data_IF_028306469093
#
_entry.id   IF_028306469093
#
_cell.length_a   1.000
_cell.length_b   1.000
_cell.length_c   1.000
_cell.angle_alpha   90.00
_cell.angle_beta   90.00
_cell.angle_gamma   90.00
#
_symmetry.space_group_name_H-M   'P 1'
#
loop_
_entity.id
_entity.type
_entity.pdbx_description
1 polymer ?
#
# COMPACT_ATOMS: atom_id res chain seq x y z
N UNK A 1 17.35 -16.57 15.56
CA UNK A 1 18.13 -15.50 14.95
C UNK A 1 18.25 -16.14 13.71
N UNK A 2 18.15 -15.44 12.92
CA UNK A 2 17.97 -16.14 10.82
C UNK A 2 19.31 -15.03 10.39
N UNK A 3 20.07 -15.40 10.44
CA UNK A 3 20.99 -14.73 9.32
C UNK A 3 20.68 -15.34 7.99
N UNK A 4 20.60 -14.28 7.13
CA UNK A 4 20.30 -14.06 5.97
C UNK A 4 21.71 -14.02 4.97
N UNK A 5 22.62 -15.09 4.96
CA UNK A 5 23.92 -15.19 4.47
C UNK A 5 23.65 -15.17 2.81
N UNK A 6 24.11 -14.01 2.21
CA UNK A 6 24.73 -14.95 0.69
C UNK A 6 25.06 -15.54 0.99
N UNK A 7 25.44 -17.09 0.93
CA UNK A 7 25.68 -17.87 0.39
C UNK A 7 26.53 -18.19 -1.03
N UNK A 8 27.57 -18.21 -0.93
CA UNK A 8 27.89 -19.26 -2.38
C UNK A 8 27.59 -20.48 -3.24
N UNK A 9 27.33 -19.98 -4.46
CA UNK A 9 26.73 -20.05 -5.49
C UNK A 9 26.81 -22.47 -5.94
N UNK A 10 26.52 -22.98 -4.46
CA UNK A 10 26.66 -24.44 -4.25
C UNK A 10 25.23 -25.05 -4.02
N UNK A 11 24.66 -24.15 -3.21
CA UNK A 11 22.83 -24.01 -2.73
C UNK A 11 22.22 -23.84 -3.62
N UNK A 12 21.03 -24.11 -3.60
CA UNK A 12 19.92 -23.47 -4.47
C UNK A 12 19.46 -22.50 -3.59
N UNK A 13 18.71 -21.30 -4.48
CA UNK A 13 17.85 -19.81 -3.98
C UNK A 13 16.87 -19.80 -4.38
N UNK A 14 16.08 -19.18 -3.70
CA UNK A 14 14.81 -18.25 -4.03
C UNK A 14 15.30 -16.92 -4.57
N UNK A 15 14.85 -16.57 -5.65
CA UNK A 15 15.39 -15.57 -5.81
C UNK A 15 13.88 -14.46 -6.46
N UNK A 16 13.77 -13.38 -5.62
CA UNK A 16 12.63 -12.87 -5.68
C UNK A 16 12.71 -11.28 -6.96
N UNK A 17 12.52 -11.51 -7.64
CA UNK A 17 12.91 -10.52 -8.79
C UNK A 17 11.69 -9.85 -9.64
N UNK A 18 12.27 -8.22 -9.38
CA UNK A 18 11.42 -7.21 -9.43
C UNK A 18 11.21 -6.79 -11.21
N UNK A 19 10.05 -6.83 -11.49
CA UNK A 19 9.82 -6.39 -12.98
C UNK A 19 9.50 -5.07 -13.54
N UNK A 20 9.77 -4.38 -14.67
CA UNK A 20 9.42 -3.04 -14.99
C UNK A 20 7.69 -3.05 -14.41
N UNK A 21 7.52 -1.69 -14.18
CA UNK A 21 5.93 -1.25 -14.10
C UNK A 21 5.11 -1.28 -15.19
N UNK A 22 6.27 -0.40 -16.48
CA UNK A 22 5.32 -0.26 -17.73
C UNK A 22 6.76 -0.11 -18.74
N UNK A 23 7.74 0.51 -18.13
CA UNK A 23 8.89 0.61 -19.44
C UNK A 23 9.88 -0.16 -18.67
N UNK A 24 10.40 -0.92 -20.38
CA UNK A 24 11.46 -2.04 -20.15
C UNK A 24 12.65 -1.70 -19.71
N UNK A 25 12.64 -0.36 -20.22
CA UNK A 25 14.15 0.71 -19.78
C UNK A 25 14.71 0.48 -18.01
N UNK A 26 13.38 0.36 -17.38
CA UNK A 26 13.09 0.00 -16.13
C UNK A 26 13.76 -1.34 -15.72
N UNK A 27 14.44 -2.17 -16.29
CA UNK A 27 14.51 -3.35 -16.18
C UNK A 27 15.95 -3.55 -14.99
N UNK A 28 16.10 -4.06 -14.20
CA UNK A 28 17.33 -4.30 -13.33
C UNK A 28 18.42 -4.63 -13.82
N UNK A 29 19.73 -4.17 -14.17
CA UNK A 29 20.81 -5.62 -14.79
C UNK A 29 20.64 -6.74 -13.56
N UNK A 30 20.60 -6.69 -12.64
CA UNK A 30 20.86 -7.46 -11.70
C UNK A 30 19.60 -8.75 -11.62
N UNK A 31 17.99 -7.75 -11.83
CA UNK A 31 17.11 -9.20 -12.15
C UNK A 31 16.87 -9.60 -14.15
N UNK A 32 17.77 -8.73 -14.26
CA UNK A 32 17.77 -9.14 -16.03
C UNK A 32 18.76 -10.85 -16.30
N UNK A 33 19.96 -10.43 -15.50
CA UNK A 33 20.71 -11.40 -15.17
C UNK A 33 20.01 -12.39 -14.23
N UNK A 34 19.90 -12.49 -13.42
CA UNK A 34 18.52 -13.71 -12.36
C UNK A 34 17.86 -14.86 -13.20
N UNK A 35 16.98 -14.03 -13.97
CA UNK A 35 15.72 -14.46 -14.97
C UNK A 35 16.84 -15.37 -16.38
N UNK A 36 18.00 -14.53 -16.58
CA UNK A 36 18.70 -15.72 -17.52
C UNK A 36 19.71 -16.47 -16.95
N UNK A 37 19.89 -16.63 -16.16
CA UNK A 37 20.67 -17.69 -15.03
C UNK A 37 19.56 -18.92 -14.38
N UNK A 38 18.20 -18.23 -13.68
CA UNK A 38 18.37 -19.04 -13.30
C UNK A 38 17.41 -20.17 -13.64
N UNK A 39 17.38 -21.62 -13.11
CA UNK A 39 16.34 -22.76 -13.58
C UNK A 39 14.93 -23.01 -14.06
N UNK A 40 14.31 -22.21 -13.15
CA UNK A 40 12.96 -21.58 -13.45
C UNK A 40 12.30 -20.71 -13.06
N UNK A 41 11.10 -20.17 -13.67
CA UNK A 41 10.77 -18.71 -13.28
C UNK A 41 8.85 -18.79 -13.36
N UNK A 42 9.03 -19.11 -11.59
CA UNK A 42 7.83 -18.74 -11.09
C UNK A 42 7.24 -17.58 -11.28
N UNK A 43 5.73 -17.30 -11.84
CA UNK A 43 5.12 -15.97 -11.85
C UNK A 43 3.45 -16.15 -11.56
N UNK A 44 3.26 -14.70 -11.49
CA UNK A 44 1.37 -14.53 -11.37
C UNK A 44 0.44 -15.16 -12.66
N UNK A 45 0.72 -14.47 -13.48
CA UNK A 45 0.30 -14.78 -14.87
C UNK A 45 1.91 -15.10 -16.55
N UNK A 46 1.64 -16.17 -16.40
CA UNK A 46 2.61 -16.41 -17.33
C UNK A 46 2.39 -16.08 -18.44
N UNK A 47 1.96 -15.54 -19.40
CA UNK A 47 1.16 -14.76 -20.48
C UNK A 47 1.83 -12.94 -19.96
N UNK A 48 1.98 -12.93 -19.04
CA UNK A 48 2.51 -11.69 -18.72
C UNK A 48 4.40 -11.55 -18.89
N UNK A 49 4.98 -12.12 -17.35
CA UNK A 49 5.87 -12.39 -17.66
C UNK A 49 6.79 -12.89 -18.91
N UNK A 50 5.63 -14.09 -19.64
CA UNK A 50 6.33 -14.99 -21.33
C UNK A 50 6.16 -13.89 -21.80
N UNK A 51 5.72 -12.41 -22.18
CA UNK A 51 6.15 -11.36 -22.97
C UNK A 51 7.21 -10.62 -22.39
N UNK A 52 7.34 -10.38 -21.03
CA UNK A 52 8.33 -9.21 -20.68
C UNK A 52 9.68 -10.31 -21.10
N UNK A 53 9.79 -11.76 -21.08
CA UNK A 53 10.84 -12.94 -21.06
C UNK A 53 10.96 -12.41 -22.85
N UNK A 54 10.36 -12.27 -23.72
CA UNK A 54 10.33 -12.59 -25.31
C UNK A 54 10.64 -11.15 -25.36
N UNK A 55 10.71 -9.84 -24.95
CA UNK A 55 11.51 -8.68 -24.95
C UNK A 55 12.69 -8.47 -24.59
N UNK A 56 13.15 -9.10 -23.32
CA UNK A 56 14.33 -9.18 -23.27
C UNK A 56 14.90 -10.31 -24.28
N UNK A 57 14.93 -10.89 -24.85
CA UNK A 57 15.42 -11.98 -25.41
C UNK A 57 15.46 -13.38 -24.57
N UNK A 58 15.03 -13.50 -23.44
CA UNK A 58 15.07 -15.24 -22.65
C UNK A 58 14.27 -15.72 -22.98
N UNK A 59 14.55 -17.28 -22.78
CA UNK A 59 14.02 -18.47 -23.04
C UNK A 59 13.77 -19.22 -21.89
N UNK A 60 12.88 -19.38 -21.18
CA UNK A 60 13.14 -19.49 -19.52
C UNK A 60 11.60 -20.66 -19.95
N UNK A 61 11.61 -21.92 -18.71
CA UNK A 61 10.28 -22.45 -18.40
C UNK A 61 9.91 -21.52 -17.49
N UNK A 62 8.67 -21.36 -17.45
CA UNK A 62 7.33 -20.37 -16.58
C UNK A 62 6.71 -21.20 -16.00
N UNK A 63 6.21 -21.34 -14.72
CA UNK A 63 5.97 -21.89 -13.77
C UNK A 63 4.27 -20.76 -13.12
N UNK A 64 3.31 -21.28 -13.20
CA UNK A 64 2.46 -20.49 -12.64
C UNK A 64 2.00 -20.33 -11.02
N UNK A 65 2.42 -19.18 -9.92
CA UNK A 65 2.01 -19.33 -8.89
C UNK A 65 1.16 -17.96 -8.55
N UNK A 66 0.32 -18.25 -8.31
CA UNK A 66 -0.94 -17.46 -8.32
C UNK A 66 -1.52 -16.95 -7.15
N UNK A 67 -1.75 -16.25 -6.07
CA UNK A 67 -2.63 -16.59 -5.16
C UNK A 67 -4.03 -17.83 -4.79
N UNK A 68 -4.65 -17.87 -5.73
CA UNK A 68 -5.05 -19.33 -5.89
C UNK A 68 -4.18 -20.39 -5.59
N UNK A 69 -3.09 -20.93 -6.35
CA UNK A 69 -2.74 -21.77 -6.34
C UNK A 69 -1.20 -21.92 -5.27
N UNK A 70 -1.36 -20.65 -4.23
CA UNK A 70 0.35 -21.13 -3.70
C UNK A 70 0.04 -22.08 -2.63
N UNK A 71 -1.16 -21.95 -2.01
CA UNK A 71 -0.84 -22.79 -1.05
C UNK A 71 -1.07 -23.97 -0.90
N UNK A 72 -1.22 -24.51 -2.46
CA UNK A 72 -0.68 -26.45 -3.50
C UNK A 72 0.58 -26.03 -4.37
N UNK A 73 1.40 -24.85 -4.47
CA UNK A 73 2.44 -25.02 -5.34
C UNK A 73 3.46 -24.62 -4.55
N UNK A 74 3.35 -23.74 -3.87
CA UNK A 74 4.40 -23.04 -3.09
C UNK A 74 5.45 -23.84 -2.27
N UNK A 75 4.97 -25.38 -1.46
CA UNK A 75 6.14 -26.36 -1.16
C UNK A 75 6.77 -26.56 -2.27
N UNK A 76 6.17 -27.52 -3.77
CA UNK A 76 6.76 -28.21 -4.66
C UNK A 76 7.70 -26.89 -5.51
N UNK A 77 7.89 -25.94 -5.35
CA UNK A 77 8.69 -24.66 -5.73
C UNK A 77 9.85 -24.62 -5.01
N UNK A 78 9.50 -24.43 -3.27
CA UNK A 78 10.93 -24.78 -2.76
C UNK A 78 11.77 -26.24 -2.19
N UNK A 79 10.88 -27.28 -2.62
CA UNK A 79 11.18 -28.00 -2.97
C UNK A 79 12.44 -28.11 -4.11
N UNK A 80 12.18 -27.81 -4.99
CA UNK A 80 13.21 -27.49 -5.58
C UNK A 80 14.17 -26.93 -6.07
N UNK A 81 14.27 -25.88 -4.68
CA UNK A 81 15.13 -24.84 -4.19
C UNK A 81 16.10 -25.88 -3.12
N UNK A 82 15.60 -26.53 -2.02
CA UNK A 82 16.45 -27.75 -1.26
C UNK A 82 16.80 -28.60 -2.11
N UNK A 83 16.36 -28.74 -3.09
CA UNK A 83 17.30 -29.75 -4.42
C UNK A 83 18.25 -29.04 -4.84
N UNK A 84 18.62 -27.83 -4.87
CA UNK A 84 19.50 -27.10 -4.68
C UNK A 84 19.29 -26.23 -6.82
N UNK A 85 18.15 -26.08 -6.85
CA UNK A 85 17.92 -25.22 -8.28
C UNK A 85 17.65 -23.97 -7.41
N UNK A 86 18.04 -22.91 -8.49
CA UNK A 86 17.53 -21.50 -8.71
C UNK A 86 16.08 -21.17 -9.39
N UNK A 87 15.81 -20.73 -7.87
CA UNK A 87 13.85 -20.49 -8.74
C UNK A 87 13.72 -19.15 -8.55
N UNK A 88 13.46 -18.65 -9.57
CA UNK A 88 12.86 -16.83 -9.73
C UNK A 88 11.43 -16.99 -9.92
N UNK A 89 11.47 -15.93 -8.88
CA UNK A 89 9.74 -15.89 -8.55
C UNK A 89 9.42 -13.98 -9.01
N UNK A 90 8.53 -13.84 -10.31
CA UNK A 90 8.54 -12.60 -9.99
C UNK A 90 6.69 -12.33 -10.08
N UNK A 91 6.49 -10.91 -9.81
CA UNK A 91 4.97 -10.55 -9.71
C UNK A 91 4.62 -10.10 -11.67
N UNK A 92 2.71 -9.83 -11.74
CA UNK A 92 3.24 -9.13 -13.39
C UNK A 92 3.95 -7.62 -13.52
N UNK A 93 3.73 -7.15 -11.87
CA UNK A 93 4.26 -5.91 -12.35
C UNK A 93 5.02 -5.31 -11.01
N UNK A 94 6.52 -4.59 -11.50
CA UNK A 94 6.91 -4.18 -10.10
C UNK A 94 7.64 -4.94 -9.06
N UNK A 95 8.02 -4.67 -7.85
CA UNK A 95 8.48 -5.48 -6.68
C UNK A 95 7.61 -6.61 -6.12
N UNK A 96 7.75 -7.69 -6.43
CA UNK A 96 6.90 -8.71 -5.72
C UNK A 96 6.94 -8.57 -4.45
N UNK A 97 5.84 -9.16 -3.66
CA UNK A 97 5.33 -9.00 -2.22
C UNK A 97 4.98 -7.65 -1.41
N UNK A 98 4.70 -6.79 -2.75
CA UNK A 98 4.02 -5.52 -2.75
C UNK A 98 2.66 -5.85 -3.19
N UNK A 99 1.18 -6.41 -2.58
CA UNK A 99 0.45 -6.46 -2.86
C UNK A 99 -0.15 -7.76 -3.79
N UNK A 100 0.92 -8.69 -3.59
CA UNK A 100 1.16 -9.66 -4.31
C UNK A 100 1.15 -10.83 -3.43
N UNK A 101 0.80 -12.30 -3.92
CA UNK A 101 1.39 -13.29 -3.13
C UNK A 101 3.10 -13.75 -2.91
N UNK A 102 3.73 -12.97 -3.27
CA UNK A 102 5.06 -13.45 -2.84
C UNK A 102 6.09 -12.84 -1.54
N UNK A 103 5.25 -12.13 -0.87
CA UNK A 103 4.72 -12.47 0.98
C UNK A 103 4.98 -13.95 1.38
N UNK A 104 3.75 -14.47 0.64
CA UNK A 104 3.89 -15.60 1.32
C UNK A 104 4.78 -16.97 1.19
N UNK A 105 5.19 -16.37 0.03
CA UNK A 105 6.09 -17.36 -0.66
C UNK A 105 7.64 -17.35 -0.08
N UNK A 106 8.14 -16.08 0.07
CA UNK A 106 9.24 -15.65 1.28
C UNK A 106 8.89 -16.56 2.50
N UNK A 107 7.71 -15.83 3.07
CA UNK A 107 7.10 -16.50 4.46
C UNK A 107 7.68 -17.88 4.85
N UNK A 108 7.24 -18.55 3.90
CA UNK A 108 7.48 -19.95 3.99
C UNK A 108 8.88 -20.56 3.36
N UNK A 109 10.07 -20.31 2.50
CA UNK A 109 10.91 -20.20 2.56
C UNK A 109 11.87 -20.19 3.71
N UNK A 110 11.59 -18.95 4.41
CA UNK A 110 11.97 -18.51 5.52
C UNK A 110 11.72 -19.64 6.87
N UNK A 111 10.25 -20.45 6.86
CA UNK A 111 10.08 -21.38 7.83
C UNK A 111 11.08 -23.00 7.34
N UNK A 112 11.29 -23.21 6.49
CA UNK A 112 12.40 -23.85 5.28
C UNK A 112 13.70 -23.83 5.77
N UNK A 113 14.00 -22.64 6.39
CA UNK A 113 15.63 -21.83 6.37
C UNK A 113 15.91 -22.23 5.10
N UNK A 114 15.45 -22.13 4.26
CA UNK A 114 15.81 -21.76 2.57
C UNK A 114 16.12 -20.42 2.29
N UNK A 115 17.79 -20.36 1.19
CA UNK A 115 18.55 -18.98 0.85
C UNK A 115 17.54 -18.28 0.00
N UNK A 116 17.06 -17.10 0.36
CA UNK A 116 16.57 -16.06 0.02
C UNK A 116 16.96 -14.66 -0.46
N UNK A 117 16.67 -14.36 -1.85
CA UNK A 117 18.03 -13.58 -2.26
C UNK A 117 16.58 -12.36 -3.09
N UNK A 118 16.50 -11.18 -2.35
CA UNK A 118 15.54 -10.15 -2.68
C UNK A 118 16.11 -9.60 -4.09
N UNK A 119 15.94 -9.10 -4.95
CA UNK A 119 17.10 -8.19 -5.74
C UNK A 119 15.71 -6.76 -5.90
N UNK A 120 16.36 -5.74 -5.96
CA UNK A 120 15.84 -4.03 -5.52
C UNK A 120 15.25 -3.87 -6.92
N UNK A 121 14.22 -2.81 -6.82
CA UNK A 121 13.74 -2.78 -8.29
C UNK A 121 12.06 -1.76 -7.76
N UNK A 122 11.82 -1.51 -8.79
CA UNK A 122 11.03 -0.54 -8.69
C UNK A 122 9.05 -0.61 -7.90
N UNK A 123 8.55 0.48 -7.62
CA UNK A 123 7.43 -0.06 -7.15
C UNK A 123 6.57 1.09 -7.23
N UNK A 124 5.18 0.55 -7.66
CA UNK A 124 4.10 1.55 -8.23
C UNK A 124 3.96 2.73 -6.70
N UNK A 125 3.95 1.83 -5.58
CA UNK A 125 3.80 3.08 -4.09
C UNK A 125 4.81 4.15 -4.33
N UNK A 126 5.76 3.44 -4.40
CA UNK A 126 7.19 5.08 -4.09
C UNK A 126 6.80 5.46 -5.05
N UNK A 127 7.04 5.18 -6.18
CA UNK A 127 6.70 5.93 -7.89
C UNK A 127 5.65 6.98 -7.80
N UNK A 128 4.64 6.56 -7.23
CA UNK A 128 3.74 7.36 -6.71
C UNK A 128 3.59 8.24 -6.04
N UNK A 129 3.87 8.17 -5.06
CA UNK A 129 4.08 8.83 -3.72
C UNK A 129 5.38 10.07 -3.91
N UNK A 130 6.73 9.98 -4.83
CA UNK A 130 7.54 10.38 -5.40
C UNK A 130 6.78 11.79 -6.30
N UNK A 131 5.79 10.75 -7.48
CA UNK A 131 5.09 11.73 -8.44
C UNK A 131 4.17 12.56 -7.78
N UNK A 132 3.39 12.33 -6.83
CA UNK A 132 2.73 13.15 -6.25
C UNK A 132 2.99 14.38 -5.92
N UNK A 133 4.28 14.87 -5.22
CA UNK A 133 5.30 15.93 -5.04
C UNK A 133 4.21 16.35 -3.36
N UNK A 134 4.04 15.42 -2.49
CA UNK A 134 3.74 15.81 -1.27
C UNK A 134 4.97 15.49 -0.72
N UNK A 135 4.62 16.33 0.44
CA UNK A 135 6.31 16.84 1.23
C UNK A 135 6.34 16.19 2.75
N UNK A 136 5.02 15.49 2.92
CA UNK A 136 5.23 14.70 4.15
C UNK A 136 6.06 14.08 4.36
N UNK A 137 6.95 13.74 5.10
CA UNK A 137 8.10 12.65 5.09
C UNK A 137 8.08 11.48 5.38
N UNK A 138 6.38 10.70 5.80
CA UNK A 138 6.07 9.44 6.01
C UNK A 138 5.09 9.31 4.79
N UNK A 139 5.04 8.27 4.35
CA UNK A 139 3.81 7.81 3.45
C UNK A 139 3.32 6.00 3.81
N UNK A 140 2.08 6.22 4.29
CA UNK A 140 1.59 4.68 5.02
C UNK A 140 0.54 3.87 3.54
N UNK A 141 1.44 2.83 3.00
CA UNK A 141 0.94 2.38 1.78
C UNK A 141 -0.39 1.50 2.80
N UNK A 142 -1.93 1.47 1.81
CA UNK A 142 -2.88 0.49 3.00
C UNK A 142 -3.24 -0.60 1.85
N UNK A 143 -2.77 -0.29 0.73
CA UNK A 143 -2.79 -1.84 -0.01
C UNK A 143 -4.39 -1.06 -1.32
N UNK A 144 -4.85 -2.09 -1.85
CA UNK A 144 -6.12 -1.61 -2.94
C UNK A 144 -7.07 -1.03 -1.74
N UNK A 145 -7.63 -0.11 -2.06
CA UNK A 145 -8.82 0.90 -1.90
C UNK A 145 -9.92 -0.14 -1.26
N UNK A 146 -10.72 -0.01 -0.41
CA UNK A 146 -11.79 -1.20 0.41
C UNK A 146 -13.40 -1.42 -1.06
N UNK A 147 -13.68 -2.22 -1.59
CA UNK A 147 -14.97 -2.36 -1.92
C UNK A 147 -16.25 -1.69 -1.63
N UNK A 148 -16.52 -1.95 -0.50
CA UNK A 148 -17.44 -1.46 0.09
C UNK A 148 -17.65 -0.43 0.78
N UNK A 149 -18.49 0.78 0.44
CA UNK A 149 -18.64 1.71 0.75
C UNK A 149 -18.41 2.51 2.64
N UNK A 150 -19.25 1.32 3.08
CA UNK A 150 -18.62 1.05 4.84
C UNK A 150 -17.60 1.02 5.35
N UNK A 151 -16.94 -0.07 4.14
CA UNK A 151 -15.26 -0.45 4.39
C UNK A 151 -14.51 0.88 4.36
N UNK A 152 -14.76 1.39 3.28
CA UNK A 152 -14.08 2.97 2.58
C UNK A 152 -14.43 3.57 4.02
N UNK A 153 -15.20 4.42 4.71
CA UNK A 153 -15.68 5.24 5.53
C UNK A 153 -14.64 4.41 6.56
N UNK A 154 -14.78 3.72 7.05
CA UNK A 154 -14.01 3.26 8.34
C UNK A 154 -12.79 3.37 8.05
N UNK A 155 -12.15 2.65 6.98
CA UNK A 155 -10.71 2.82 6.71
C UNK A 155 -10.45 4.21 6.84
N UNK A 156 -10.93 5.40 6.06
CA UNK A 156 -10.21 6.59 5.86
C UNK A 156 -10.36 7.30 7.25
N UNK A 157 -11.70 6.90 7.97
CA UNK A 157 -11.72 7.66 9.48
C UNK A 157 -10.79 7.11 10.40
N UNK A 158 -10.27 5.68 9.96
CA UNK A 158 -8.64 4.93 11.09
C UNK A 158 -7.43 5.89 10.39
N UNK A 159 -7.53 6.19 9.00
CA UNK A 159 -6.75 7.22 8.95
C UNK A 159 -6.40 8.89 8.99
N UNK A 160 -7.55 9.13 9.56
CA UNK A 160 -7.93 10.48 9.53
C UNK A 160 -6.54 11.68 10.58
N UNK A 161 -6.63 10.78 11.20
CA UNK A 161 -5.19 11.02 12.40
C UNK A 161 -3.64 11.13 12.10
N UNK A 162 -3.34 10.24 10.72
CA UNK A 162 -2.08 9.64 10.73
C UNK A 162 -1.03 10.79 9.79
N UNK A 163 -0.55 11.36 10.78
CA UNK A 163 0.70 12.16 10.06
C UNK A 163 1.30 11.38 8.75
N UNK A 164 0.94 11.17 7.60
CA UNK A 164 1.38 10.63 6.49
C UNK A 164 0.75 10.93 5.16
N UNK A 165 1.35 10.92 3.93
CA UNK A 165 0.75 10.71 2.74
C UNK A 165 0.24 9.23 2.67
N UNK A 166 -1.03 9.43 2.53
CA UNK A 166 -1.60 7.89 1.99
C UNK A 166 -1.59 7.66 0.39
N UNK A 167 -0.99 6.16 0.64
CA UNK A 167 -1.16 5.81 -0.95
C UNK A 167 -1.96 3.98 -0.95
N UNK A 168 -3.06 4.14 -2.15
CA UNK A 168 -3.97 3.15 -2.00
C UNK A 168 -4.01 2.93 -3.65
N UNK A 169 -3.57 1.70 -3.71
CA UNK A 169 -4.21 0.97 -5.37
C UNK A 169 -5.60 0.94 -5.71
N UNK A 170 -5.81 1.84 -6.51
CA UNK A 170 -7.43 1.39 -7.25
C UNK A 170 -7.55 1.04 -9.34
N UNK A 171 -8.68 0.57 -9.37
CA UNK A 171 -9.00 0.23 -10.70
C UNK A 171 -10.02 1.51 -11.46
N UNK A 172 -9.62 1.30 -12.53
CA UNK A 172 -10.52 2.51 -13.28
C UNK A 172 -11.49 2.76 -13.16
N UNK A 173 -12.46 1.22 -13.10
CA UNK A 173 -13.50 1.38 -13.09
C UNK A 173 -14.40 1.80 -11.49
N UNK A 174 -13.67 2.23 -10.28
CA UNK A 174 -13.93 2.03 -9.19
C UNK A 174 -13.20 3.70 -8.49
N UNK A 175 -11.99 4.09 -9.18
CA UNK A 175 -11.73 5.48 -8.75
C UNK A 175 -12.66 6.48 -8.74
N UNK A 176 -13.41 6.83 -9.42
CA UNK A 176 -14.53 7.69 -9.14
C UNK A 176 -15.37 7.88 -7.73
N UNK A 177 -15.77 6.63 -7.41
CA UNK A 177 -16.49 6.52 -5.98
C UNK A 177 -15.39 6.28 -5.04
N UNK A 178 -14.12 6.12 -5.13
CA UNK A 178 -13.30 5.65 -4.39
C UNK A 178 -12.83 7.62 -4.21
N UNK A 179 -12.64 7.90 -5.12
CA UNK A 179 -12.60 10.15 -5.23
C UNK A 179 -13.48 10.60 -4.20
N UNK A 180 -14.90 10.15 -4.55
CA UNK A 180 -16.05 10.74 -3.59
C UNK A 180 -16.05 10.35 -2.56
N UNK A 181 -15.41 9.12 -1.81
CA UNK A 181 -15.39 8.80 -0.56
C UNK A 181 -14.25 9.46 0.03
N UNK A 182 -12.85 9.89 -0.70
CA UNK A 182 -12.12 10.81 -0.04
C UNK A 182 -12.31 12.24 -0.09
N UNK A 183 -13.24 12.72 -0.97
CA UNK A 183 -13.72 14.08 -0.98
C UNK A 183 -14.37 14.31 0.37
N UNK A 184 -15.66 13.05 0.70
CA UNK A 184 -16.18 13.54 1.88
C UNK A 184 -15.57 13.60 3.14
N UNK A 185 -14.71 12.74 3.01
CA UNK A 185 -14.01 12.17 4.90
C UNK A 185 -12.86 13.36 4.63
N UNK A 186 -12.08 13.59 3.20
CA UNK A 186 -11.29 14.40 3.26
C UNK A 186 -11.35 15.57 2.80
N UNK A 187 -11.56 16.45 2.70
CA UNK A 187 -12.79 17.97 1.63
C UNK A 187 -11.61 18.69 1.68
N UNK A 188 -10.80 18.90 2.76
CA UNK A 188 -9.51 20.04 2.84
C UNK A 188 -8.13 19.32 2.04
N UNK A 189 -8.11 18.21 1.80
CA UNK A 189 -6.92 17.33 1.34
C UNK A 189 -6.19 17.82 -0.05
N UNK A 190 -5.10 17.45 -0.49
CA UNK A 190 -4.68 17.06 -1.97
C UNK A 190 -5.17 16.07 -1.74
N UNK A 191 -5.18 15.60 -3.37
CA UNK A 191 -4.91 14.28 -3.34
C UNK A 191 -4.67 14.36 -5.06
N UNK A 192 -3.77 12.78 -5.39
CA UNK A 192 -3.30 12.83 -6.46
C UNK A 192 -3.29 11.90 -7.37
N UNK A 193 -3.89 11.33 -8.23
CA UNK A 193 -4.01 10.51 -8.93
C UNK A 193 -3.07 10.12 -10.34
N UNK A 194 -2.47 9.35 -10.07
CA UNK A 194 -1.23 8.59 -10.80
C UNK A 194 -1.74 7.26 -11.70
N UNK A 195 -1.51 8.09 -12.82
CA UNK A 195 -2.34 6.81 -13.73
C UNK A 195 -1.63 6.31 -14.65
N UNK A 196 -1.11 4.83 -15.31
CA UNK A 196 -0.48 4.25 -16.11
C UNK A 196 1.39 4.84 -16.07
N UNK A 197 1.52 4.50 -14.47
CA UNK A 197 3.29 5.08 -14.51
C UNK A 197 3.74 4.00 -15.31
N UNK A 198 5.18 5.13 -16.00
CA UNK A 198 6.32 4.69 -16.92
C UNK A 198 5.51 4.22 -18.18
N UNK A 199 4.38 4.00 -18.07
CA UNK A 199 4.03 3.63 -19.67
C UNK A 199 3.74 5.23 -20.62
N UNK A 200 3.55 4.92 -21.62
CA UNK A 200 3.26 5.99 -22.72
C UNK A 200 1.79 6.84 -22.44
N UNK A 201 1.13 6.61 -21.23
CA UNK A 201 0.28 7.57 -20.93
C UNK A 201 0.52 7.73 -19.76
N UNK A 202 1.40 7.80 -19.16
CA UNK A 202 1.60 8.18 -18.01
C UNK A 202 1.14 9.32 -17.52
N UNK A 203 0.23 9.54 -16.51
CA UNK A 203 -0.39 11.19 -15.95
C UNK A 203 -0.50 11.27 -14.24
N UNK A 204 -0.13 12.31 -14.03
CA UNK A 204 -0.90 12.35 -12.91
C UNK A 204 -1.59 14.25 -12.39
N UNK A 205 -2.50 14.32 -12.09
CA UNK A 205 -3.82 14.79 -11.74
C UNK A 205 -3.66 15.09 -9.97
N UNK A 206 -3.44 16.28 -9.81
CA UNK A 206 -3.67 16.72 -8.63
C UNK A 206 -4.30 17.74 -8.21
N UNK A 207 -5.21 18.05 -7.35
CA UNK A 207 -5.65 18.76 -6.77
C UNK A 207 -6.59 18.51 -5.31
N UNK A 208 -7.14 19.41 -4.75
CA UNK A 208 -8.01 19.20 -3.81
C UNK A 208 -9.13 18.35 -4.34
N UNK A 209 -9.06 17.08 -2.52
CA UNK A 209 -10.15 16.03 -3.45
C UNK A 209 -11.18 16.28 -4.22
N UNK A 210 -12.46 17.22 -4.00
CA UNK A 210 -13.42 17.34 -3.88
C UNK A 210 -13.30 18.06 -6.26
N UNK A 211 -12.44 18.41 -6.08
CA UNK A 211 -12.45 18.63 -7.57
C UNK A 211 -11.37 17.96 -8.33
N UNK A 212 -10.38 16.80 -7.93
CA UNK A 212 -9.58 15.61 -8.81
C UNK A 212 -10.98 14.81 -8.96
N UNK A 213 -12.17 14.52 -8.20
CA UNK A 213 -13.49 13.62 -7.71
C UNK A 213 -14.17 14.64 -9.06
N UNK A 214 -14.49 15.64 -9.12
CA UNK A 214 -15.69 16.32 -10.52
C UNK A 214 -14.67 15.62 -11.46
N UNK A 215 -13.39 15.88 -11.90
CA UNK A 215 -13.29 15.54 -12.78
C UNK A 215 -12.57 14.46 -13.74
N UNK A 216 -12.85 13.73 -12.72
CA UNK A 216 -12.30 11.83 -13.05
C UNK A 216 -13.95 11.19 -12.96
N UNK A 217 -14.59 12.34 -12.46
CA UNK A 217 -16.49 11.74 -12.61
C UNK A 217 -16.66 12.10 -14.30
N UNK A 218 -16.56 13.30 -14.69
CA UNK A 218 -16.16 13.52 -16.08
C UNK A 218 -15.78 12.85 -17.12
N UNK A 219 -14.68 12.33 -17.19
CA UNK A 219 -13.36 11.46 -17.67
C UNK A 219 -14.21 10.49 -17.95
N UNK A 220 -14.62 9.40 -16.79
CA UNK A 220 -15.58 8.44 -16.95
C UNK A 220 -16.60 7.88 -17.18
N UNK A 221 -17.54 9.55 -17.42
CA UNK A 221 -18.85 10.03 -18.32
C UNK A 221 -18.43 9.63 -20.03
N UNK A 222 -17.13 10.06 -20.10
CA UNK A 222 -16.75 10.22 -21.63
C UNK A 222 -16.30 8.93 -22.17
N UNK A 223 -16.04 7.73 -20.80
CA UNK A 223 -15.28 6.73 -20.84
C UNK A 223 -13.26 6.81 -21.40
N UNK A 224 -13.07 7.88 -20.86
CA UNK A 224 -11.60 8.19 -20.67
C UNK A 224 -10.45 7.65 -19.55
N UNK A 225 -11.68 6.88 -18.35
CA UNK A 225 -10.56 5.99 -17.56
C UNK A 225 -9.96 5.45 -17.79
N UNK A 226 -8.78 4.68 -17.78
CA UNK A 226 -8.86 3.01 -18.04
C UNK A 226 -6.76 3.02 -17.72
N UNK A 227 -6.54 1.89 -17.29
CA UNK A 227 -4.91 1.61 -17.20
C UNK A 227 -4.99 1.26 -15.47
N UNK A 228 -4.13 1.22 -15.12
CA UNK A 228 -3.67 0.90 -13.67
C UNK A 228 -3.58 2.52 -13.00
N UNK A 229 -4.25 2.68 -11.20
CA UNK A 229 -4.06 4.29 -10.95
C UNK A 229 -3.55 3.72 -9.64
N UNK A 230 -2.68 4.50 -8.93
CA UNK A 230 -2.40 4.62 -7.42
C UNK A 230 -3.20 6.16 -7.21
N UNK A 231 -3.75 5.80 -6.34
CA UNK A 231 -4.03 7.04 -5.55
C UNK A 231 -3.63 7.33 -4.37
N UNK A 232 -3.32 8.66 -4.69
CA UNK A 232 -2.20 9.01 -3.91
C UNK A 232 -2.80 10.40 -2.37
N UNK A 233 -3.25 10.44 -1.17
CA UNK A 233 -3.77 11.32 -0.42
C UNK A 233 -2.81 12.15 -0.12
N UNK A 234 -2.89 13.67 0.42
CA UNK A 234 -1.92 14.03 1.37
C UNK A 234 -2.03 14.44 2.54
N UNK A 235 -0.68 14.16 3.31
CA UNK A 235 -1.11 14.71 5.12
C UNK A 235 -2.01 15.52 5.36
N UNK A 236 -2.25 15.35 6.60
CA UNK A 236 -3.52 16.72 6.96
C UNK A 236 -2.54 17.72 7.29
N UNK A 237 -2.68 18.93 6.97
CA UNK A 237 -2.32 20.01 6.76
C UNK A 237 -2.69 20.78 8.40
N UNK A 238 -1.72 21.49 8.75
CA UNK A 238 -1.47 22.14 10.39
C UNK A 238 -3.17 22.44 10.74
N UNK A 239 -3.97 23.13 9.91
CA UNK A 239 -5.19 23.57 9.53
C UNK A 239 -5.97 22.39 9.98
N UNK A 240 -6.09 21.61 9.60
CA UNK A 240 -6.78 20.40 9.58
C UNK A 240 -6.75 19.81 10.98
N UNK A 241 -5.61 19.66 11.47
CA UNK A 241 -4.97 19.05 12.73
C UNK A 241 -5.52 19.73 14.18
N UNK A 242 -5.62 21.35 13.54
CA UNK A 242 -5.92 22.14 14.88
C UNK A 242 -7.55 22.37 14.55
N UNK A 243 -8.23 22.29 14.07
CA UNK A 243 -9.64 22.05 13.73
C UNK A 243 -9.85 20.71 14.09
N UNK A 244 -8.97 19.39 14.07
CA UNK A 244 -9.60 18.26 14.96
C UNK A 244 -9.35 18.72 16.60
N UNK A 245 -8.25 18.92 16.67
CA UNK A 245 -8.18 19.03 17.61
C UNK A 245 -8.75 19.70 18.75
N UNK A 246 -9.27 20.76 18.21
CA UNK A 246 -10.44 21.71 19.00
C UNK A 246 -11.97 20.90 19.09
N UNK A 247 -12.34 20.26 17.55
CA UNK A 247 -13.76 19.24 17.24
C UNK A 247 -13.40 18.43 18.92
N UNK A 248 -11.99 17.38 19.32
CA UNK A 248 -11.68 16.85 19.44
C UNK A 248 -12.00 17.10 21.38
N UNK A 249 -11.58 18.34 21.59
CA UNK A 249 -11.96 18.96 22.98
C UNK A 249 -12.67 19.63 23.11
N UNK A 250 -13.85 19.88 22.32
CA UNK A 250 -15.34 20.74 22.16
C UNK A 250 -16.03 19.26 22.74
N UNK A 251 -16.37 17.79 21.60
CA UNK A 251 -16.98 16.85 22.01
C UNK A 251 -16.58 15.95 23.48
N UNK A 252 -14.83 16.04 23.77
CA UNK A 252 -14.55 15.79 25.31
C UNK A 252 -15.37 16.92 26.25
N UNK A 253 -15.54 17.83 26.12
CA UNK A 253 -15.82 19.47 27.15
C UNK A 253 -17.72 18.69 27.13
N UNK A 254 -18.50 18.45 26.36
CA UNK A 254 -19.74 18.37 26.53
C UNK A 254 -19.75 16.94 27.15
N UNK A 255 -18.63 15.72 26.65
CA UNK A 255 -19.17 14.26 27.53
C UNK A 255 -18.33 14.70 29.06
N UNK A 256 -17.85 15.40 29.54
CA UNK A 256 -17.35 15.72 30.70
C UNK A 256 -18.30 16.51 31.53
N UNK A 257 -19.49 17.42 30.76
CA UNK A 257 -19.93 17.83 31.65
C UNK A 257 -21.61 16.98 31.68
N UNK A 258 -21.88 15.95 30.66
CA UNK A 258 -22.67 14.91 30.76
C UNK A 258 -22.67 13.83 32.20
N UNK A 259 -20.94 13.25 32.03
CA UNK A 259 -20.44 12.54 33.11
C UNK A 259 -20.65 13.32 34.51
N UNK A 260 -20.22 14.55 34.67
CA UNK A 260 -20.37 15.20 35.89
C UNK A 260 -21.69 15.41 36.08
N UNK A 261 -22.69 15.52 35.56
CA UNK A 261 -24.11 15.77 36.05
C UNK A 261 -24.62 14.58 35.86
N UNK A 262 -24.07 13.34 35.84
CA UNK A 262 -24.83 11.84 35.86
C UNK A 262 -24.40 11.64 37.31
N UNK A 263 -23.31 11.86 37.96
CA UNK A 263 -22.42 11.74 39.47
C UNK A 263 -22.20 10.27 39.41
N UNK A 264 -22.30 9.57 38.30
CA UNK A 264 -21.39 7.86 38.61
C UNK A 264 -20.29 7.54 38.86
N UNK A 265 -19.20 8.52 38.35
CA UNK A 265 -17.85 8.77 38.35
C UNK A 265 -17.39 9.85 38.85
N UNK A 266 -15.95 9.67 39.75
CA UNK A 266 -15.65 10.10 40.30
C UNK A 266 -14.89 11.15 39.43
N UNK A 267 -14.36 12.31 39.61
CA UNK A 267 -13.55 13.50 38.69
C UNK A 267 -12.11 12.85 37.94
N UNK A 268 -11.66 11.83 39.08
CA UNK A 268 -10.69 10.71 38.51
C UNK A 268 -10.89 9.95 37.43
N UNK A 269 -12.10 9.13 37.70
CA UNK A 269 -12.11 8.27 36.50
C UNK A 269 -12.97 8.92 35.07
N UNK A 270 -13.53 9.73 35.36
CA UNK A 270 -13.66 11.01 33.99
C UNK A 270 -12.20 11.46 33.45
N UNK A 271 -11.20 11.92 34.03
CA UNK A 271 -10.27 12.21 33.46
C UNK A 271 -9.73 11.35 32.62
N UNK A 272 -9.63 9.67 33.44
CA UNK A 272 -8.86 8.35 32.81
C UNK A 272 -9.67 8.17 31.74
N UNK A 273 -11.34 8.19 31.64
CA UNK A 273 -12.75 8.07 30.73
C UNK A 273 -11.60 8.87 29.49
N UNK A 274 -11.89 10.37 29.46
CA UNK A 274 -11.51 11.34 28.60
C UNK A 274 -10.11 10.80 27.94
N UNK A 275 -9.37 10.75 28.38
CA UNK A 275 -7.73 10.73 27.78
C UNK A 275 -8.37 9.37 27.23
N UNK A 276 -8.75 8.17 27.33
CA UNK A 276 -9.03 6.96 26.76
C UNK A 276 -10.01 7.15 25.45
N UNK A 277 -11.30 7.77 25.38
CA UNK A 277 -12.03 8.19 24.84
C UNK A 277 -11.63 9.09 23.25
N UNK A 278 -11.05 10.16 23.90
CA UNK A 278 -10.56 11.56 22.77
C UNK A 278 -8.89 11.93 23.00
N UNK A 279 -8.19 10.78 23.31
CA UNK A 279 -6.89 10.85 22.74
C UNK A 279 -6.40 12.07 23.68
N UNK A 280 -6.65 12.21 24.94
CA UNK A 280 -6.31 13.58 25.55
C UNK A 280 -5.16 13.27 26.13
N UNK A 281 -3.75 14.66 26.37
CA UNK A 281 -2.81 14.52 27.10
C UNK A 281 -4.03 14.53 28.79
N UNK A 282 -2.94 14.29 29.71
CA UNK A 282 -3.50 14.23 31.29
C UNK A 282 -3.81 15.74 31.89
N UNK A 283 -2.97 16.28 31.17
CA UNK A 283 -3.35 17.94 31.51
C UNK A 283 -4.51 18.41 30.60
N UNK A 284 -4.62 18.18 29.94
CA UNK A 284 -6.21 18.42 28.68
C UNK A 284 -7.45 18.27 29.37
N UNK A 285 -7.04 16.57 29.35
CA UNK A 285 -8.53 16.40 30.11
C UNK A 285 -8.66 16.67 31.73
N UNK A 286 -7.51 16.66 32.85
CA UNK A 286 -7.78 17.58 33.71
C UNK A 286 -8.42 18.97 34.04
N UNK A 287 -7.87 19.76 33.06
CA UNK A 287 -8.62 21.27 32.91
C UNK A 287 -9.90 21.61 32.53
N UNK A 288 -10.03 19.99 31.42
CA UNK A 288 -11.47 19.77 31.03
C UNK A 288 -12.82 19.84 32.30
N UNK A 289 -11.99 18.50 32.68
CA UNK A 289 -13.06 18.15 34.49
C UNK A 289 -12.89 18.92 35.47
N UNK A 290 -11.99 19.92 35.40
CA UNK A 290 -11.97 20.58 36.73
C UNK A 290 -11.60 22.22 36.17
N UNK A 291 -12.51 22.60 35.23
CA UNK A 291 -12.43 23.92 34.57
C UNK A 291 -13.93 24.27 34.28
N UNK A 292 -14.59 23.03 34.51
CA UNK A 292 -16.13 23.35 34.14
C UNK A 292 -16.56 23.63 35.11
#
# INVERSE_FOLDING_TARGET
>A
MIRATVQEHSAGKLIICPTPLGNLGDMPPRARTALETCDVVCCEDTRVTGKLLAALGIQKRLERLDEASLGQKADSMLDRVEAGECVCYCSDAGMPGVSDPGQRLIERAYERELAVEVLPGGTAVATAYVASGFTAPCFYFVGFFPRKAGERAAVLESLRALDAVLVFYESPNRIVSALEAVAEAFSLRNVAVCRELTKIHEEVVRGLSGEVAQEFAKRAAEGQVKGEIVLVIDAPSTAEVDAQASASAHDAREEAAALLAAGELSKKEIVAHLRKAHGLSRNDAYEIVHGA
#
